data_IF_659801208538
#
_entry.id   IF_659801208538
#
_cell.length_a   1.000
_cell.length_b   1.000
_cell.length_c   1.000
_cell.angle_alpha   90.00
_cell.angle_beta   90.00
_cell.angle_gamma   90.00
#
_symmetry.space_group_name_H-M   'P 1'
#
loop_
_entity.id
_entity.type
_entity.pdbx_description
1 polymer ?
#
# COMPACT_ATOMS: atom_id res chain seq x y z
N UNK A 1 15.05 53.12 -20.51
CA UNK A 1 15.01 52.19 -19.77
C UNK A 1 13.96 51.57 -19.17
N UNK A 2 13.49 50.54 -19.42
CA UNK A 2 11.56 50.04 -18.81
C UNK A 2 12.04 48.70 -18.25
N UNK A 3 12.17 48.96 -16.97
CA UNK A 3 12.21 48.05 -15.82
C UNK A 3 10.93 47.08 -15.96
N UNK A 4 11.59 45.52 -16.30
CA UNK A 4 10.37 44.24 -16.07
C UNK A 4 10.44 44.11 -14.94
N UNK A 5 9.23 43.89 -14.38
CA UNK A 5 9.43 43.41 -13.26
C UNK A 5 8.62 41.68 -13.34
N UNK A 6 9.36 41.35 -13.38
CA UNK A 6 8.99 39.70 -13.28
C UNK A 6 8.51 39.21 -11.99
N UNK A 7 6.78 39.24 -11.51
CA UNK A 7 6.52 38.84 -10.72
C UNK A 7 6.59 37.45 -10.65
N UNK A 8 6.82 37.01 -9.90
CA UNK A 8 7.02 35.15 -9.53
C UNK A 8 5.51 34.50 -8.96
N UNK A 9 4.99 34.58 -9.67
CA UNK A 9 3.84 33.59 -8.98
C UNK A 9 4.44 32.61 -8.10
N UNK A 10 4.04 32.84 -6.81
CA UNK A 10 4.14 31.35 -6.03
C UNK A 10 2.49 30.57 -6.67
N UNK A 11 2.61 29.86 -7.15
CA UNK A 11 0.92 29.12 -7.23
C UNK A 11 0.85 28.31 -5.83
N UNK A 12 0.13 28.78 -5.13
CA UNK A 12 -0.53 28.70 -3.86
C UNK A 12 -0.86 27.28 -4.29
N UNK A 13 -0.37 26.02 -4.06
CA UNK A 13 -1.18 24.85 -4.16
C UNK A 13 -2.73 25.13 -3.29
N UNK A 14 -3.69 25.29 -4.55
CA UNK A 14 -5.28 24.62 -3.71
C UNK A 14 -5.00 23.58 -2.72
N UNK A 15 -5.41 23.94 -1.78
CA UNK A 15 -5.78 22.42 -0.84
C UNK A 15 -6.76 21.83 -1.77
N UNK A 16 -7.45 20.76 -1.51
CA UNK A 16 -8.62 19.95 -2.29
C UNK A 16 -9.52 20.69 -1.35
N UNK A 17 -10.98 20.50 -1.30
CA UNK A 17 -11.70 20.31 -0.81
C UNK A 17 -12.48 20.22 0.43
N UNK A 18 -11.17 19.42 1.22
CA UNK A 18 -10.90 18.98 3.02
C UNK A 18 -11.09 19.62 3.83
N UNK A 19 -11.57 20.93 3.46
CA UNK A 19 -11.88 21.99 4.51
C UNK A 19 -12.66 21.84 5.43
N UNK A 20 -13.86 20.71 5.27
CA UNK A 20 -14.77 20.55 5.61
C UNK A 20 -14.57 19.22 7.17
N UNK A 21 -13.71 18.57 6.64
CA UNK A 21 -12.96 17.56 7.88
C UNK A 21 -11.98 18.05 8.36
N UNK A 22 -11.86 19.20 8.15
CA UNK A 22 -10.02 19.54 9.08
C UNK A 22 -9.06 18.94 8.04
N UNK A 23 -7.62 19.18 8.18
CA UNK A 23 -6.63 19.13 7.33
C UNK A 23 -6.19 18.07 8.35
N UNK A 24 -5.47 16.79 7.50
CA UNK A 24 -5.74 15.55 7.35
C UNK A 24 -3.79 15.86 8.81
N UNK A 25 -3.90 15.18 10.05
CA UNK A 25 -3.25 15.45 10.85
C UNK A 25 -1.69 14.37 10.77
N UNK A 26 -0.95 14.20 10.77
CA UNK A 26 0.15 12.93 10.77
C UNK A 26 -0.47 11.55 11.44
N UNK A 27 -0.53 10.60 11.24
CA UNK A 27 -0.21 9.18 11.91
C UNK A 27 0.34 9.48 13.37
N UNK A 28 -0.42 9.45 14.46
CA UNK A 28 0.45 9.42 15.68
C UNK A 28 0.89 8.21 16.68
N UNK A 29 2.35 8.47 17.01
CA UNK A 29 2.25 7.20 17.98
C UNK A 29 1.72 7.27 19.41
N UNK A 30 1.63 6.07 19.78
CA UNK A 30 1.09 6.20 21.74
C UNK A 30 2.40 6.51 22.64
N UNK A 31 1.88 6.35 23.69
CA UNK A 31 2.44 6.93 24.71
C UNK A 31 3.92 6.75 25.22
N UNK A 32 4.27 5.59 24.82
CA UNK A 32 5.59 4.87 24.72
C UNK A 32 6.85 6.10 24.63
N UNK A 33 7.96 5.63 25.07
CA UNK A 33 9.14 6.68 25.12
C UNK A 33 9.08 7.04 23.66
N UNK A 34 9.80 7.97 22.96
CA UNK A 34 10.23 8.21 21.77
C UNK A 34 11.25 7.00 21.29
N UNK A 35 11.55 6.44 19.92
CA UNK A 35 12.40 5.63 19.61
C UNK A 35 13.42 6.54 19.55
N UNK A 36 14.51 5.26 19.67
CA UNK A 36 15.82 5.67 19.66
C UNK A 36 16.03 6.44 17.91
N UNK A 37 16.98 7.46 17.43
CA UNK A 37 17.43 7.54 16.48
C UNK A 37 17.56 6.35 15.85
N UNK A 38 17.67 6.41 14.29
CA UNK A 38 18.67 5.08 14.01
C UNK A 38 18.32 5.63 12.10
N UNK A 39 19.86 5.75 11.85
CA UNK A 39 20.17 5.72 10.52
C UNK A 39 19.38 4.74 9.50
N UNK A 40 19.60 4.58 8.08
CA UNK A 40 19.10 3.69 7.53
C UNK A 40 20.33 2.83 7.39
N UNK A 41 19.46 0.99 7.34
CA UNK A 41 20.84 0.41 7.56
C UNK A 41 20.06 -1.01 7.00
N UNK A 42 20.94 -2.16 6.12
CA UNK A 42 20.46 -3.22 5.82
C UNK A 42 21.11 -4.44 6.86
N UNK A 43 20.38 -4.95 7.78
CA UNK A 43 20.91 -5.95 8.25
C UNK A 43 20.80 -7.41 7.29
N UNK A 44 22.03 -7.99 7.26
CA UNK A 44 22.54 -9.44 6.88
C UNK A 44 21.88 -10.84 7.65
N UNK A 45 20.75 -11.15 7.31
CA UNK A 45 20.31 -12.71 7.97
C UNK A 45 21.17 -13.57 7.36
N UNK A 46 20.98 -13.85 6.18
CA UNK A 46 21.60 -14.44 4.90
C UNK A 46 22.81 -13.88 3.71
N UNK A 47 23.76 -14.30 3.13
CA UNK A 47 24.58 -14.00 2.45
C UNK A 47 24.00 -13.80 1.05
N UNK A 48 22.84 -14.39 1.08
CA UNK A 48 21.76 -14.61 -0.36
C UNK A 48 21.11 -12.55 -0.35
N UNK A 49 21.07 -12.27 0.38
CA UNK A 49 21.11 -10.54 0.68
C UNK A 49 21.68 -9.87 -0.21
N UNK A 50 23.38 -10.39 -0.27
CA UNK A 50 24.19 -9.30 -0.73
C UNK A 50 23.68 -9.27 -2.36
N UNK A 51 22.86 -10.40 -3.35
CA UNK A 51 22.60 -10.56 -4.34
C UNK A 51 21.80 -9.43 -4.78
N UNK A 52 21.11 -8.93 -3.79
CA UNK A 52 19.74 -8.37 -4.12
C UNK A 52 19.97 -6.81 -3.37
N UNK A 53 20.61 -6.72 -2.30
CA UNK A 53 20.83 -5.48 -1.73
C UNK A 53 22.33 -4.98 -1.79
N UNK A 54 22.82 -3.91 -2.46
CA UNK A 54 23.87 -3.66 -2.49
C UNK A 54 24.88 -3.63 -1.49
N UNK A 55 25.90 -3.72 -1.20
CA UNK A 55 26.84 -3.21 0.16
C UNK A 55 27.15 -1.49 -0.34
N UNK A 56 26.46 -0.98 0.89
CA UNK A 56 26.22 0.18 0.98
C UNK A 56 25.32 1.04 -0.16
N UNK A 57 23.83 0.48 -0.11
CA UNK A 57 23.10 0.91 -0.71
C UNK A 57 22.52 2.14 -0.01
N UNK A 58 22.04 3.20 -0.84
CA UNK A 58 21.67 4.18 0.16
C UNK A 58 19.76 4.20 -0.31
N UNK A 59 19.46 4.92 0.83
CA UNK A 59 18.12 5.22 1.06
C UNK A 59 17.71 6.37 1.15
N UNK A 60 17.44 6.82 -0.10
CA UNK A 60 16.56 8.05 -0.90
C UNK A 60 15.25 8.43 -0.38
N UNK A 61 14.98 9.52 -0.11
CA UNK A 61 13.94 10.16 0.30
C UNK A 61 13.15 11.00 -1.14
N UNK A 62 12.14 10.96 -1.62
CA UNK A 62 11.34 10.87 -2.38
C UNK A 62 10.71 12.18 -1.70
N UNK A 63 9.82 11.82 -1.19
CA UNK A 63 8.64 12.92 -0.91
C UNK A 63 8.23 13.05 0.57
N UNK A 64 7.99 13.45 1.18
CA UNK A 64 7.92 13.44 2.87
C UNK A 64 6.20 14.37 2.50
N UNK A 65 5.56 14.73 3.98
CA UNK A 65 4.19 15.36 4.04
C UNK A 65 2.97 14.98 3.77
N UNK A 66 2.82 13.46 3.48
CA UNK A 66 1.68 12.68 3.47
C UNK A 66 0.17 12.18 4.91
N UNK A 67 1.43 12.51 6.25
CA UNK A 67 0.63 12.31 7.16
C UNK A 67 0.90 10.38 7.19
N UNK A 68 0.07 9.40 5.92
CA UNK A 68 0.01 7.93 6.03
C UNK A 68 -0.52 7.88 4.59
N UNK A 69 0.68 7.64 4.04
CA UNK A 69 0.53 6.86 2.73
C UNK A 69 0.37 5.45 2.46
N UNK A 70 -0.20 5.03 1.52
CA UNK A 70 -0.22 3.74 1.14
C UNK A 70 -0.28 3.26 -0.31
N UNK A 71 -0.40 1.91 -0.80
CA UNK A 71 -0.15 1.28 -2.08
C UNK A 71 0.35 2.19 -3.05
N UNK A 72 1.75 2.20 -2.92
CA UNK A 72 2.32 2.64 -3.93
C UNK A 72 2.28 1.52 -5.30
N UNK A 73 2.48 2.47 -6.63
CA UNK A 73 2.21 1.76 -7.71
C UNK A 73 3.21 2.28 -9.02
N UNK A 74 4.58 2.35 -9.81
CA UNK A 74 5.20 2.37 -10.30
C UNK A 74 4.36 2.84 -11.75
N UNK A 75 3.96 3.94 -12.55
CA UNK A 75 3.24 3.98 -14.26
C UNK A 75 4.56 4.28 -14.70
N UNK A 76 4.94 3.59 -15.96
CA UNK A 76 5.82 3.76 -16.71
C UNK A 76 5.41 5.05 -17.66
N UNK A 77 6.23 5.75 -18.54
CA UNK A 77 5.78 6.57 -19.10
C UNK A 77 6.87 7.18 -20.11
N UNK A 78 6.45 7.95 -21.34
CA UNK A 78 7.74 7.81 -22.13
C UNK A 78 8.84 8.79 -21.50
N UNK A 79 8.37 9.59 -20.51
CA UNK A 79 9.40 10.40 -19.82
C UNK A 79 9.98 9.76 -18.90
N UNK A 80 10.29 8.50 -19.08
CA UNK A 80 10.69 7.53 -17.66
C UNK A 80 9.65 7.18 -16.71
N UNK A 81 9.07 7.44 -16.53
CA UNK A 81 7.65 7.15 -15.29
C UNK A 81 7.38 7.97 -14.23
N UNK A 82 6.55 7.64 -13.49
CA UNK A 82 6.25 8.04 -12.20
C UNK A 82 5.61 7.37 -11.18
N UNK A 83 5.80 7.21 -9.87
CA UNK A 83 5.25 6.78 -9.01
C UNK A 83 3.68 7.32 -8.30
N UNK A 84 3.27 6.67 -8.31
CA UNK A 84 1.75 7.05 -7.79
C UNK A 84 1.78 6.68 -6.19
N UNK A 85 0.78 6.97 -5.27
CA UNK A 85 0.26 7.05 -3.85
C UNK A 85 -0.44 7.22 -3.08
N UNK A 86 -0.94 6.19 -2.56
CA UNK A 86 -2.28 6.93 -1.55
C UNK A 86 -1.76 7.66 -0.52
N UNK A 87 -2.89 8.45 -0.17
CA UNK A 87 -3.05 9.51 0.87
C UNK A 87 -3.89 8.89 1.49
N UNK A 88 -4.32 8.37 2.62
CA UNK A 88 -5.16 7.80 2.97
C UNK A 88 -5.99 8.67 4.23
N UNK A 89 -5.27 10.04 4.15
CA UNK A 89 -5.64 11.02 4.97
C UNK A 89 -6.15 11.93 4.34
N UNK A 90 -5.77 12.05 2.84
CA UNK A 90 -6.06 13.13 2.34
C UNK A 90 -6.73 12.67 0.97
N UNK A 91 -7.90 11.54 1.03
CA UNK A 91 -8.45 10.80 -0.09
C UNK A 91 -7.76 11.53 -1.51
N UNK A 92 -6.83 11.71 -1.98
CA UNK A 92 -6.30 11.49 -3.14
C UNK A 92 -5.33 10.31 -3.38
N UNK A 93 -4.70 10.20 -4.73
CA UNK A 93 -3.51 9.46 -5.23
C UNK A 93 -2.72 10.63 -5.86
N UNK A 94 -1.83 10.14 -5.39
CA UNK A 94 -0.47 11.26 -5.71
C UNK A 94 0.21 11.09 -6.70
N UNK A 95 1.01 11.77 -7.58
CA UNK A 95 2.68 11.48 -8.33
C UNK A 95 3.01 12.32 -7.86
N UNK A 96 4.27 11.39 -7.73
CA UNK A 96 5.40 11.65 -7.67
C UNK A 96 6.51 11.38 -8.78
N UNK A 97 7.58 12.28 -9.19
CA UNK A 97 8.13 11.85 -10.41
C UNK A 97 9.31 12.05 -10.08
N UNK A 98 10.55 11.23 -11.07
CA UNK A 98 11.54 10.94 -10.52
C UNK A 98 12.33 12.35 -10.20
N UNK A 99 11.75 13.72 -11.01
CA UNK A 99 12.87 14.77 -9.70
C UNK A 99 12.11 15.12 -8.78
N UNK A 100 11.30 14.40 -8.27
CA UNK A 100 10.75 14.33 -6.79
C UNK A 100 9.77 15.20 -6.81
N UNK A 101 9.27 15.57 -7.85
CA UNK A 101 8.01 16.45 -7.74
C UNK A 101 6.59 15.99 -7.51
N UNK A 102 5.71 16.65 -6.60
CA UNK A 102 4.47 15.74 -5.87
C UNK A 102 3.17 16.72 -6.37
N UNK A 103 2.08 15.78 -7.13
CA UNK A 103 1.25 16.56 -7.42
C UNK A 103 -0.12 15.55 -6.65
N UNK A 104 -1.50 15.78 -6.97
CA UNK A 104 -2.34 15.25 -6.65
C UNK A 104 -2.85 14.77 -8.58
N UNK A 105 -2.93 13.70 -8.69
CA UNK A 105 -3.15 12.67 -9.67
C UNK A 105 -4.61 12.50 -9.87
N UNK A 106 -5.13 12.22 -8.62
CA UNK A 106 -6.38 11.80 -8.43
C UNK A 106 -7.23 12.07 -6.92
N UNK A 107 -8.11 12.79 -7.21
CA UNK A 107 -9.08 13.49 -6.33
C UNK A 107 -10.04 13.07 -5.65
N UNK A 108 -10.92 12.58 -4.70
CA UNK A 108 -11.94 11.55 -4.04
C UNK A 108 -11.92 10.80 -4.51
N UNK A 109 -10.36 9.92 -4.21
CA UNK A 109 -9.92 8.67 -4.72
C UNK A 109 -10.29 7.49 -3.53
N UNK A 110 -10.92 7.73 -2.62
CA UNK A 110 -11.04 6.62 -1.26
C UNK A 110 -12.79 6.55 -0.97
N UNK A 111 -12.95 8.46 -1.22
CA UNK A 111 -14.65 8.17 -0.76
C UNK A 111 -14.80 10.14 -1.74
N UNK A 112 -16.27 9.37 -1.94
CA UNK A 112 -16.80 10.06 -2.70
C UNK A 112 -17.97 11.01 -2.47
N UNK A 113 -18.37 11.12 -1.39
CA UNK A 113 -19.56 11.17 -0.22
C UNK A 113 -18.88 11.96 0.53
N UNK A 114 -20.17 13.59 0.84
CA UNK A 114 -20.25 14.12 1.55
C UNK A 114 -19.69 14.26 3.06
N UNK A 115 -20.87 13.16 3.51
CA UNK A 115 -20.76 12.95 5.22
C UNK A 115 -19.63 11.34 5.41
N UNK A 116 -19.03 11.36 5.94
CA UNK A 116 -17.84 10.80 6.71
C UNK A 116 -18.15 9.86 8.29
N UNK A 117 -19.61 10.04 8.43
CA UNK A 117 -19.95 9.31 9.18
C UNK A 117 -19.88 8.07 9.19
N UNK A 118 -19.50 7.61 8.46
CA UNK A 118 -19.43 5.91 8.07
C UNK A 118 -17.97 5.33 7.84
N UNK A 119 -16.96 6.39 7.79
CA UNK A 119 -15.96 6.27 7.18
C UNK A 119 -15.10 5.81 8.12
N UNK A 120 -13.78 4.82 7.96
CA UNK A 120 -12.88 4.47 9.24
C UNK A 120 -12.50 5.48 9.76
N UNK A 121 -12.75 5.78 11.37
CA UNK A 121 -11.51 6.01 11.74
C UNK A 121 -11.00 5.68 13.30
N UNK A 122 -9.60 5.68 12.79
CA UNK A 122 -8.82 4.97 13.79
C UNK A 122 -8.36 5.89 14.46
N UNK A 123 -8.34 5.26 16.22
CA UNK A 123 -7.68 5.94 17.34
C UNK A 123 -6.24 5.22 17.26
N UNK A 124 -5.45 5.90 16.30
CA UNK A 124 -4.02 5.01 16.88
C UNK A 124 -3.54 5.89 18.25
N UNK A 125 -2.61 4.21 18.22
CA UNK A 125 -2.09 4.79 20.02
C UNK A 125 -2.79 5.00 21.25
N UNK A 126 -3.87 5.06 21.20
CA UNK A 126 -5.19 5.69 22.34
C UNK A 126 -4.99 7.70 22.13
N UNK A 127 -4.93 7.84 21.38
CA UNK A 127 -4.66 9.08 21.87
C UNK A 127 -4.89 10.17 19.99
N UNK A 128 -4.58 9.72 19.12
CA UNK A 128 -4.82 10.65 17.59
C UNK A 128 -6.24 9.71 16.63
N UNK A 129 -7.36 10.44 16.45
CA UNK A 129 -8.33 9.98 15.52
C UNK A 129 -7.78 10.75 14.40
N UNK A 130 -7.22 9.65 13.83
CA UNK A 130 -7.02 9.69 12.08
C UNK A 130 -8.34 8.79 11.12
N UNK A 131 -8.91 10.25 10.34
CA UNK A 131 -10.01 9.43 9.54
C UNK A 131 -9.63 9.16 8.36
N UNK A 132 -9.75 7.77 8.20
CA UNK A 132 -9.05 7.13 7.05
C UNK A 132 -10.30 7.25 5.86
N UNK A 133 -10.15 8.14 5.12
CA UNK A 133 -10.95 8.74 3.86
C UNK A 133 -10.44 8.36 2.57
N UNK A 134 -9.23 7.89 2.34
CA UNK A 134 -8.33 7.82 1.23
C UNK A 134 -8.28 6.43 0.66
N UNK A 135 -7.73 6.21 -0.69
CA UNK A 135 -7.90 4.95 -1.10
C UNK A 135 -6.48 3.97 -0.38
N UNK A 136 -6.71 2.77 -0.28
CA UNK A 136 -5.67 2.07 0.34
C UNK A 136 -4.50 1.62 -0.83
N UNK A 137 -4.94 0.41 -1.55
CA UNK A 137 -4.37 0.18 -2.59
C UNK A 137 -4.74 0.12 -3.67
N UNK A 138 -3.16 0.32 -4.65
CA UNK A 138 -3.22 0.44 -6.18
C UNK A 138 -2.49 -0.38 -6.96
N UNK A 139 -2.91 -0.04 -8.33
CA UNK A 139 -1.60 -2.00 -9.26
C UNK A 139 -2.32 -1.10 -10.75
N UNK A 140 -1.50 -1.98 -11.34
CA UNK A 140 -2.01 -1.78 -13.15
C UNK A 140 -2.06 -2.64 -13.47
N UNK A 141 -3.44 -2.71 -14.17
CA UNK A 141 -3.82 -3.65 -15.40
C UNK A 141 -3.36 -4.08 -16.37
N UNK A 142 -3.24 -5.08 -16.69
CA UNK A 142 -2.38 -5.86 -18.60
C UNK A 142 -2.71 -4.65 -19.53
N UNK A 143 -2.77 -3.62 -19.40
CA UNK A 143 -3.27 -2.17 -20.16
C UNK A 143 -2.73 -1.34 -19.59
N UNK A 144 -2.06 -1.09 -18.67
CA UNK A 144 -1.39 -0.02 -17.29
C UNK A 144 -2.60 0.73 -17.06
N UNK A 145 -3.83 0.37 -17.13
CA UNK A 145 -4.63 1.30 -16.15
C UNK A 145 -5.01 1.51 -14.96
N UNK A 146 -4.81 1.92 -14.51
CA UNK A 146 -4.62 2.25 -12.74
C UNK A 146 -5.95 1.51 -11.99
N UNK A 147 -5.67 0.17 -11.24
CA UNK A 147 -6.62 -0.46 -10.69
C UNK A 147 -6.14 0.30 -8.87
N UNK A 148 -7.49 0.70 -8.49
CA UNK A 148 -7.43 0.99 -6.64
C UNK A 148 -8.44 0.77 -6.04
N UNK A 149 -7.98 0.44 -4.75
CA UNK A 149 -9.24 0.29 -3.63
C UNK A 149 -9.66 1.61 -3.71
N UNK A 150 -10.84 2.18 -3.59
CA UNK A 150 -11.44 2.96 -2.82
C UNK A 150 -11.88 3.00 -1.42
N UNK A 151 -11.47 2.64 -0.34
CA UNK A 151 -11.72 1.75 0.68
C UNK A 151 -13.26 2.08 1.66
N UNK A 152 -13.43 3.93 1.60
CA UNK A 152 -14.84 4.37 2.22
C UNK A 152 -15.98 4.24 1.13
N UNK A 153 -15.79 4.07 -0.24
CA UNK A 153 -16.80 3.75 -0.97
C UNK A 153 -17.28 2.49 -1.21
N UNK A 154 -16.09 1.84 -0.46
CA UNK A 154 -16.12 0.44 -0.54
C UNK A 154 -16.12 -0.16 -1.91
N UNK A 155 -15.42 -0.14 -2.58
CA UNK A 155 -15.22 -0.56 -3.95
C UNK A 155 -13.38 -0.68 -4.42
N UNK A 156 -13.63 -1.78 -5.44
CA UNK A 156 -12.50 -1.46 -6.75
C UNK A 156 -12.69 -0.96 -7.95
N UNK A 157 -12.14 -0.29 -7.91
CA UNK A 157 -11.75 1.20 -8.70
C UNK A 157 -10.90 0.75 -10.29
N UNK A 158 -11.30 1.07 -11.52
CA UNK A 158 -10.06 1.07 -12.29
C UNK A 158 -10.22 2.65 -13.54
N UNK A 159 -9.58 3.18 -13.61
CA UNK A 159 -9.23 4.74 -14.50
C UNK A 159 -9.75 3.86 -15.78
N UNK A 160 -9.90 4.39 -16.54
CA UNK A 160 -10.10 4.41 -18.29
C UNK A 160 -9.36 5.25 -18.65
N UNK A 161 -8.91 5.15 -19.70
CA UNK A 161 -7.97 6.26 -20.54
C UNK A 161 -8.18 7.67 -20.90
N UNK A 162 -10.00 7.54 -21.25
CA UNK A 162 -10.89 8.96 -21.07
C UNK A 162 -10.56 9.22 -19.80
N UNK A 163 -10.60 9.05 -18.88
CA UNK A 163 -10.26 9.65 -17.32
C UNK A 163 -11.69 9.14 -16.36
N UNK A 164 -12.66 8.52 -16.99
CA UNK A 164 -13.69 7.66 -16.78
C UNK A 164 -13.62 6.61 -15.30
N UNK A 165 -14.40 6.83 -14.53
CA UNK A 165 -14.09 5.63 -13.21
C UNK A 165 -14.92 4.76 -13.26
N UNK A 166 -14.25 3.54 -13.71
CA UNK A 166 -15.17 2.38 -13.64
C UNK A 166 -15.08 1.31 -12.80
N UNK A 167 -16.19 1.23 -11.30
CA UNK A 167 -16.48 0.22 -10.27
C UNK A 167 -16.67 -0.82 -11.07
N UNK A 168 -15.02 -2.04 -10.53
CA UNK A 168 -14.89 -3.55 -10.75
C UNK A 168 -15.49 -4.53 -9.97
N UNK A 169 -15.83 -4.12 -8.92
CA UNK A 169 -16.38 -4.59 -8.13
C UNK A 169 -16.87 -3.72 -6.83
N UNK A 170 -18.03 -3.97 -5.98
CA UNK A 170 -18.34 -3.31 -5.06
C UNK A 170 -18.57 -4.12 -3.70
N UNK A 171 -18.20 -5.51 -3.88
CA UNK A 171 -18.91 -6.73 -2.79
C UNK A 171 -19.49 -7.92 -3.74
N UNK A 172 -19.98 -8.80 -3.16
CA UNK A 172 -20.76 -10.22 -2.82
C UNK A 172 -21.89 -9.84 -4.23
N UNK A 173 -21.44 -10.83 -5.20
CA UNK A 173 -22.63 -11.49 -6.10
C UNK A 173 -24.52 -11.04 -5.44
N UNK A 174 -24.30 -11.33 -4.24
CA UNK A 174 -25.72 -11.09 -3.47
C UNK A 174 -25.69 -9.65 -2.93
N UNK A 175 -25.07 -9.04 -3.45
CA UNK A 175 -25.49 -7.23 -3.38
C UNK A 175 -24.73 -7.18 -1.90
N UNK A 176 -24.28 -8.10 -0.75
CA UNK A 176 -23.72 -7.58 0.34
C UNK A 176 -22.15 -7.05 0.28
N UNK A 177 -21.76 -5.83 0.34
CA UNK A 177 -20.60 -5.02 0.29
C UNK A 177 -19.57 -4.96 0.89
N UNK A 178 -18.45 -5.05 0.39
CA UNK A 178 -17.44 -4.84 1.00
C UNK A 178 -16.98 -4.19 2.29
N UNK A 179 -16.20 -4.67 3.08
CA UNK A 179 -15.75 -3.55 4.36
C UNK A 179 -15.18 -2.70 4.06
N UNK A 180 -13.97 -2.69 3.65
CA UNK A 180 -12.74 -1.66 3.20
C UNK A 180 -11.69 -2.47 2.60
N UNK A 181 -11.98 -2.70 1.06
CA UNK A 181 -11.11 -3.44 0.34
C UNK A 181 -9.34 -2.68 0.70
N UNK A 182 -8.82 -3.10 0.40
CA UNK A 182 -7.24 -2.96 1.34
C UNK A 182 -6.31 -2.67 0.49
N UNK A 183 -5.90 -4.38 0.42
CA UNK A 183 -4.60 -4.49 -0.96
C UNK A 183 -5.05 -5.36 -1.96
N UNK A 184 -3.89 -5.24 -3.52
CA UNK A 184 -4.28 -6.25 -4.29
C UNK A 184 -3.22 -6.72 -5.09
N UNK A 185 -3.57 -7.71 -5.35
CA UNK A 185 -2.35 -8.53 -6.50
C UNK A 185 -3.37 -8.91 -8.02
N UNK A 186 -2.75 -8.11 -9.04
CA UNK A 186 -3.52 -8.44 -9.99
C UNK A 186 -2.67 -9.27 -10.94
N UNK A 187 -3.53 -10.18 -11.37
CA UNK A 187 -2.99 -11.32 -12.31
C UNK A 187 -2.49 -10.56 -13.82
N UNK A 188 -2.05 -12.08 -14.56
CA UNK A 188 -1.82 -11.77 -15.76
C UNK A 188 -3.23 -11.44 -16.80
N UNK A 189 -3.94 -12.20 -16.47
CA UNK A 189 -5.49 -11.94 -16.93
C UNK A 189 -6.20 -10.93 -16.44
N UNK A 190 -5.83 -10.07 -16.10
CA UNK A 190 -6.62 -9.11 -14.71
C UNK A 190 -7.69 -9.60 -14.06
N UNK A 191 -7.58 -10.79 -13.60
CA UNK A 191 -8.07 -11.27 -12.26
C UNK A 191 -7.29 -10.56 -10.91
N UNK A 192 -8.77 -9.88 -10.21
CA UNK A 192 -7.57 -8.77 -8.98
C UNK A 192 -7.61 -9.89 -7.58
N UNK A 193 -7.23 -10.33 -6.89
CA UNK A 193 -7.09 -10.49 -5.41
C UNK A 193 -6.76 -9.86 -5.05
N UNK A 194 -8.39 -9.27 -3.95
CA UNK A 194 -8.46 -8.38 -2.70
C UNK A 194 -8.77 -8.97 -1.23
N UNK A 195 -8.29 -8.13 -0.74
CA UNK A 195 -8.55 -8.25 0.92
C UNK A 195 -9.31 -7.32 1.11
N UNK A 196 -9.91 -7.92 1.59
CA UNK A 196 -11.12 -7.38 2.62
C UNK A 196 -11.31 -7.11 4.19
N UNK A 197 -11.07 -5.79 4.49
CA UNK A 197 -10.75 -5.97 6.32
C UNK A 197 -12.06 -4.82 6.61
N UNK A 198 -11.92 -4.50 7.79
CA UNK A 198 -13.02 -3.21 8.31
C UNK A 198 -12.49 -2.23 9.05
N UNK A 199 -10.98 -1.82 8.37
CA UNK A 199 -10.81 -1.07 8.29
C UNK A 199 -11.44 0.42 8.27
N UNK A 200 -11.80 0.12 6.83
CA UNK A 200 -12.80 1.01 6.20
C UNK A 200 -13.86 1.97 6.82
N UNK A 201 -14.40 0.56 7.97
CA UNK A 201 -15.59 0.85 8.37
C UNK A 201 -15.06 1.93 9.94
N UNK A 202 -16.38 2.86 9.94
CA UNK A 202 -16.60 2.91 11.41
C UNK A 202 -16.75 1.92 12.38
N UNK A 203 -15.64 1.89 13.66
CA UNK A 203 -15.63 1.48 14.71
C UNK A 203 -15.59 -0.06 14.03
N UNK A 204 -14.95 -0.32 13.11
CA UNK A 204 -14.61 -1.53 12.72
C UNK A 204 -15.52 -2.63 12.97
N UNK A 205 -14.65 -3.75 13.10
CA UNK A 205 -15.99 -5.14 13.09
C UNK A 205 -17.34 -5.23 13.90
N UNK A 206 -17.23 -4.06 14.96
CA UNK A 206 -18.46 -3.95 15.41
C UNK A 206 -19.31 -2.66 14.66
N UNK A 207 -19.20 -1.94 13.50
CA UNK A 207 -19.75 -0.91 12.57
C UNK A 207 -21.23 -1.65 12.29
N UNK A 208 -22.31 -1.33 12.24
CA UNK A 208 -23.71 -1.81 11.72
C UNK A 208 -23.47 -1.49 10.45
N UNK A 209 -22.14 -1.00 9.73
CA UNK A 209 -22.57 -1.37 8.45
C UNK A 209 -21.79 -2.08 7.88
N UNK A 210 -21.09 -3.64 8.55
CA UNK A 210 -20.67 -4.43 8.28
C UNK A 210 -21.29 -5.38 7.79
N UNK A 211 -21.39 -5.74 6.69
CA UNK A 211 -22.26 -7.02 5.80
C UNK A 211 -21.50 -8.42 5.54
N UNK A 212 -20.23 -8.50 5.42
CA UNK A 212 -19.60 -9.36 5.55
C UNK A 212 -18.69 -9.71 6.33
N UNK A 213 -18.02 -11.09 6.52
CA UNK A 213 -16.58 -11.29 7.47
C UNK A 213 -16.01 -10.86 6.56
N UNK A 214 -14.47 -10.52 7.21
CA UNK A 214 -13.16 -10.37 6.50
C UNK A 214 -13.20 -11.64 5.70
N UNK A 215 -12.28 -11.34 4.72
CA UNK A 215 -11.91 -12.03 3.54
C UNK A 215 -10.72 -11.77 2.41
N UNK A 216 -10.89 -12.48 1.79
CA UNK A 216 -10.08 -12.83 -0.05
C UNK A 216 -10.66 -12.87 -0.56
N UNK A 217 -10.72 -12.01 -1.82
CA UNK A 217 -11.87 -12.00 -3.28
C UNK A 217 -10.96 -12.16 -4.46
N UNK A 218 -11.37 -12.85 -5.09
CA UNK A 218 -11.12 -12.76 -6.70
C UNK A 218 -12.04 -11.98 -7.47
N UNK A 219 -11.71 -10.84 -7.97
CA UNK A 219 -12.50 -10.52 -8.97
C UNK A 219 -12.34 -10.33 -10.16
N UNK A 220 -13.26 -10.78 -11.30
CA UNK A 220 -12.91 -11.12 -12.66
C UNK A 220 -14.47 -10.62 -13.47
N UNK A 221 -14.22 -10.14 -14.75
CA UNK A 221 -14.99 -9.76 -15.46
C UNK A 221 -16.55 -9.16 -14.72
N UNK A 222 -16.12 -8.32 -13.84
CA UNK A 222 -16.69 -7.96 -12.69
C UNK A 222 -18.17 -8.60 -11.67
N UNK A 223 -17.94 -9.77 -11.77
CA UNK A 223 -17.88 -10.55 -10.70
C UNK A 223 -16.92 -11.00 -9.44
N UNK A 224 -17.46 -10.91 -8.59
CA UNK A 224 -16.80 -11.18 -6.98
C UNK A 224 -16.55 -12.31 -6.42
N UNK A 225 -15.81 -13.18 -6.13
CA UNK A 225 -15.93 -14.70 -5.62
C UNK A 225 -15.45 -14.57 -4.56
N UNK A 226 -15.61 -15.45 -3.13
CA UNK A 226 -14.83 -15.12 -1.92
C UNK A 226 -13.93 -16.92 -2.22
N UNK A 227 -12.43 -15.87 -2.19
CA UNK A 227 -11.49 -17.02 -2.11
C UNK A 227 -11.01 -17.88 -1.15
N UNK A 228 -11.20 -17.03 0.13
CA UNK A 228 -10.57 -17.41 1.75
C UNK A 228 -11.76 -16.58 2.17
N UNK A 229 -12.61 -17.14 3.07
CA UNK A 229 -13.26 -17.17 4.43
C UNK A 229 -12.45 -16.58 5.69
N UNK A 230 -13.63 -15.72 6.81
CA UNK A 230 -12.40 -15.50 7.70
C UNK A 230 -11.91 -16.70 8.66
N UNK A 231 -12.63 -18.39 8.46
CA UNK A 231 -12.21 -19.36 9.44
C UNK A 231 -11.11 -19.94 8.55
N UNK A 232 -10.24 -19.46 7.34
CA UNK A 232 -9.31 -19.88 6.85
C UNK A 232 -7.91 -18.64 6.86
N UNK A 233 -8.57 -17.78 7.30
CA UNK A 233 -7.52 -16.63 7.27
C UNK A 233 -6.41 -16.89 8.26
N UNK A 234 -6.72 -16.67 9.71
CA UNK A 234 -5.73 -17.11 10.87
C UNK A 234 -5.30 -15.83 11.25
N UNK A 235 -6.06 -15.03 11.03
CA UNK A 235 -6.37 -13.49 11.17
C UNK A 235 -6.70 -12.07 10.37
N UNK A 236 -6.60 -11.20 10.33
CA UNK A 236 -7.23 -9.91 9.87
C UNK A 236 -6.25 -10.10 8.43
N UNK A 237 -6.81 -10.12 7.24
CA UNK A 237 -5.61 -9.99 6.13
C UNK A 237 -5.68 -8.76 5.56
N UNK A 238 -4.61 -8.41 4.97
CA UNK A 238 -3.55 -7.37 4.57
C UNK A 238 -3.66 -7.33 3.52
N UNK A 239 -1.51 -7.43 3.62
CA UNK A 239 -1.23 -7.24 2.16
C UNK A 239 -0.82 -8.58 1.67
N UNK A 240 -1.01 -8.59 0.13
CA UNK A 240 -1.38 -9.55 -0.78
C UNK A 240 -0.55 -9.77 -1.80
N UNK A 241 0.25 -10.36 -2.28
CA UNK A 241 1.20 -10.37 -3.84
C UNK A 241 1.31 -11.76 -4.27
N UNK A 242 1.36 -11.69 -5.60
CA UNK A 242 1.58 -13.08 -6.12
C UNK A 242 2.75 -13.63 -6.53
N UNK A 243 2.96 -14.63 -6.49
CA UNK A 243 4.26 -15.13 -6.95
C UNK A 243 4.42 -14.45 -8.71
N UNK A 244 6.06 -14.44 -9.06
CA UNK A 244 6.34 -14.19 -10.57
C UNK A 244 5.90 -14.84 -11.63
N UNK A 245 5.60 -15.73 -11.02
CA UNK A 245 4.94 -17.20 -12.36
C UNK A 245 3.42 -17.74 -11.70
N UNK A 246 3.31 -16.76 -10.81
CA UNK A 246 1.71 -16.71 -10.41
C UNK A 246 0.74 -17.94 -9.67
N UNK A 247 2.05 -18.84 -9.59
CA UNK A 247 1.42 -20.01 -8.97
C UNK A 247 1.44 -20.22 -7.37
N UNK A 248 1.80 -19.18 -6.60
CA UNK A 248 1.21 -18.76 -5.25
C UNK A 248 1.13 -17.07 -5.00
N UNK A 249 0.36 -17.27 -4.18
CA UNK A 249 -0.54 -16.11 -3.29
C UNK A 249 -0.09 -16.22 -2.01
N UNK A 250 0.70 -15.19 -1.39
CA UNK A 250 1.49 -14.68 -0.78
C UNK A 250 0.30 -13.74 0.00
N UNK A 251 0.35 -13.80 1.60
CA UNK A 251 -1.20 -13.12 2.51
C UNK A 251 -0.66 -12.87 3.63
N UNK A 252 -0.46 -11.71 4.23
CA UNK A 252 -0.49 -11.10 5.45
C UNK A 252 -1.65 -11.29 5.93
N UNK A 253 -1.88 -11.95 7.21
CA UNK A 253 -3.05 -12.64 7.90
C UNK A 253 -2.03 -12.29 9.23
N UNK A 254 -1.84 -11.59 9.72
CA UNK A 254 -1.39 -10.49 10.88
C UNK A 254 -1.77 -11.56 12.30
N UNK A 255 -0.40 -11.99 12.88
CA UNK A 255 0.94 -11.89 13.05
C UNK A 255 1.67 -12.43 12.26
N UNK A 256 1.04 -13.51 11.05
CA UNK A 256 2.07 -14.65 9.80
C UNK A 256 1.42 -14.21 8.64
N UNK A 257 2.32 -14.76 7.86
CA UNK A 257 2.19 -14.41 6.47
C UNK A 257 2.29 -16.20 6.14
N UNK A 258 1.46 -16.08 5.18
CA UNK A 258 0.64 -17.52 4.48
C UNK A 258 1.15 -17.75 3.03
N UNK A 259 1.72 -18.66 2.02
CA UNK A 259 1.42 -19.06 1.31
C UNK A 259 0.29 -20.27 0.77
N UNK A 260 -0.15 -19.87 -0.61
CA UNK A 260 -1.41 -20.54 -1.06
C UNK A 260 -1.15 -21.16 -2.37
N UNK A 261 -1.04 -22.62 -2.85
CA UNK A 261 -0.87 -22.87 -4.24
C UNK A 261 -2.42 -22.06 -5.01
N UNK A 262 -1.85 -21.48 -6.23
CA UNK A 262 -2.68 -20.71 -6.98
C UNK A 262 -3.28 -21.90 -8.36
N UNK A 263 -4.46 -22.14 -7.76
CA UNK A 263 -5.29 -23.22 -8.92
C UNK A 263 -5.70 -22.61 -10.36
N UNK A 264 -5.88 -23.03 -11.38
CA UNK A 264 -6.24 -22.89 -12.58
C UNK A 264 -7.00 -21.68 -12.83
N UNK A 265 -8.59 -22.08 -12.12
CA UNK A 265 -9.56 -21.26 -11.95
C UNK A 265 -9.53 -19.88 -11.17
N UNK A 266 -8.09 -19.98 -10.47
CA UNK A 266 -8.05 -19.08 -9.10
C UNK A 266 -8.06 -18.81 -8.00
N UNK A 267 -8.75 -20.24 -7.76
CA UNK A 267 -9.10 -20.94 -6.59
C UNK A 267 -7.76 -21.43 -5.67
N UNK A 268 -8.02 -20.86 -4.73
CA UNK A 268 -6.43 -21.34 -3.52
C UNK A 268 -6.84 -22.84 -2.98
N UNK A 269 -5.35 -22.92 -2.61
CA UNK A 269 -5.21 -24.22 -2.44
C UNK A 269 -5.14 -24.38 -0.76
N UNK A 270 -4.53 -25.14 -0.65
CA UNK A 270 -4.15 -25.30 0.95
C UNK A 270 -3.13 -24.15 1.89
N UNK A 271 -3.08 -23.44 2.47
CA UNK A 271 -2.17 -22.69 3.05
C UNK A 271 -1.37 -23.26 3.77
N UNK A 272 0.31 -22.76 3.64
CA UNK A 272 1.18 -23.48 4.04
C UNK A 272 2.04 -21.78 5.49
N UNK A 273 2.41 -21.99 6.27
CA UNK A 273 3.25 -21.27 6.75
C UNK A 273 4.13 -20.33 5.83
N UNK A 274 4.42 -19.80 5.39
CA UNK A 274 5.81 -18.58 4.58
C UNK A 274 7.06 -18.28 5.73
N UNK A 275 6.21 -17.09 6.21
CA UNK A 275 6.95 -16.68 7.53
C UNK A 275 6.65 -15.97 8.47
N UNK A 276 6.98 -16.03 9.91
CA UNK A 276 6.55 -14.86 10.94
C UNK A 276 7.49 -14.20 10.98
N UNK A 277 7.31 -13.51 12.54
CA UNK A 277 8.25 -12.45 13.32
C UNK A 277 8.32 -11.12 12.29
N UNK A 278 9.35 -10.43 12.70
CA UNK A 278 9.08 -9.10 12.15
C UNK A 278 9.03 -8.77 10.62
N UNK A 279 8.68 -7.35 10.01
CA UNK A 279 9.03 -6.96 8.83
C UNK A 279 7.46 -7.71 8.29
N UNK A 280 6.06 -8.28 9.21
CA UNK A 280 4.82 -8.94 8.80
C UNK A 280 4.04 -8.27 9.31
N UNK A 281 3.12 -7.64 8.43
CA UNK A 281 1.80 -6.98 9.21
C UNK A 281 1.23 -6.03 7.77
N UNK A 282 2.00 -6.05 6.74
CA UNK A 282 0.97 -4.99 6.01
C UNK A 282 1.49 -5.19 4.39
N UNK A 283 1.61 -4.44 3.58
CA UNK A 283 1.47 -4.81 2.02
C UNK A 283 3.06 -5.31 1.83
N UNK A 284 3.34 -5.95 0.66
CA UNK A 284 4.41 -7.00 0.09
C UNK A 284 4.51 -6.87 -1.55
N UNK A 285 5.57 -7.57 -2.19
CA UNK A 285 5.97 -7.59 -3.20
C UNK A 285 6.64 -8.24 -3.55
N UNK A 286 6.75 -9.13 -4.78
CA UNK A 286 7.83 -9.86 -4.65
C UNK A 286 8.75 -9.27 -6.16
N UNK A 287 9.70 -9.62 -6.15
CA UNK A 287 11.08 -9.33 -7.12
C UNK A 287 10.82 -11.06 -8.30
N UNK A 288 11.52 -10.23 -9.37
CA UNK A 288 11.26 -11.37 -10.37
C UNK A 288 12.24 -12.88 -10.21
N UNK A 289 12.88 -13.36 -9.22
CA UNK A 289 13.95 -14.13 -8.52
C UNK A 289 12.80 -14.75 -7.61
N UNK A 290 11.35 -14.22 -7.32
CA UNK A 290 10.70 -14.51 -6.00
C UNK A 290 10.88 -13.97 -4.89
N UNK A 291 11.71 -13.71 -4.46
CA UNK A 291 12.09 -13.17 -3.43
C UNK A 291 10.62 -12.34 -2.36
N UNK A 292 10.46 -12.30 -1.95
CA UNK A 292 9.46 -11.70 -1.35
C UNK A 292 10.30 -10.44 -0.07
N UNK A 293 8.95 -9.40 -0.05
CA UNK A 293 9.30 -8.35 -0.03
C UNK A 293 8.19 -7.71 1.16
N UNK A 294 8.23 -7.75 2.69
CA UNK A 294 6.87 -7.64 3.29
C UNK A 294 7.22 -6.21 4.44
N UNK A 295 6.08 -5.58 4.72
CA UNK A 295 6.57 -4.58 5.49
C UNK A 295 5.48 -4.34 6.89
N UNK A 296 6.55 -3.95 7.86
CA UNK A 296 5.88 -4.03 8.96
C UNK A 296 4.36 -3.54 9.45
N UNK A 297 4.24 -2.61 8.42
CA UNK A 297 3.17 -2.33 8.78
C UNK A 297 3.49 -0.67 10.02
N UNK A 298 2.53 -0.64 11.30
CA UNK A 298 2.85 -0.04 12.43
C UNK A 298 4.07 -0.40 13.02
N UNK A 299 5.07 0.63 13.64
CA UNK A 299 6.04 -0.28 14.50
C UNK A 299 7.20 0.28 13.54
N UNK A 300 8.17 -0.87 13.93
CA UNK A 300 9.70 -0.69 13.78
C UNK A 300 10.43 -0.12 12.69
N UNK A 301 8.94 0.09 11.47
CA UNK A 301 9.80 0.74 9.95
C UNK A 301 10.69 -0.50 9.39
N UNK A 302 10.09 -1.23 9.14
CA UNK A 302 11.35 -2.19 8.66
C UNK A 302 10.42 -2.72 7.01
N UNK A 303 11.47 -3.61 6.38
CA UNK A 303 10.98 -4.08 5.20
C UNK A 303 12.02 -5.63 5.57
N UNK A 304 11.38 -6.79 4.95
CA UNK A 304 11.75 -8.05 5.44
C UNK A 304 11.89 -8.80 4.11
N UNK A 305 12.71 -9.20 4.00
CA UNK A 305 13.57 -9.63 2.91
C UNK A 305 13.27 -11.15 2.63
N UNK A 306 12.44 -12.09 1.73
CA UNK A 306 12.75 -14.00 2.56
C UNK A 306 12.69 -14.55 0.78
N UNK A 307 13.65 -15.30 1.04
CA UNK A 307 13.64 -16.37 -0.20
C UNK A 307 12.11 -16.68 -0.72
N UNK A 308 11.76 -17.49 -2.19
CA UNK A 308 11.11 -18.14 -2.91
C UNK A 308 11.23 -19.54 -1.62
N UNK A 309 11.92 -20.10 -1.12
CA UNK A 309 11.85 -21.03 0.19
C UNK A 309 11.83 -20.79 1.57
N UNK A 310 11.14 -19.48 1.58
CA UNK A 310 10.82 -18.75 3.20
C UNK A 310 11.89 -18.42 3.91
N UNK A 311 12.99 -18.69 3.65
CA UNK A 311 14.25 -18.62 4.22
C UNK A 311 14.81 -16.40 4.45
N UNK A 312 14.94 -16.24 5.84
CA UNK A 312 14.35 -14.88 5.90
C UNK A 312 16.16 -14.25 5.62
N UNK A 313 16.04 -13.72 4.36
CA UNK A 313 17.67 -13.26 3.94
C UNK A 313 17.86 -12.11 4.62
N UNK A 314 16.55 -10.80 5.31
CA UNK A 314 17.37 -10.05 6.10
C UNK A 314 16.22 -8.66 5.79
N UNK A 315 16.94 -7.67 6.32
CA UNK A 315 16.06 -6.33 6.75
C UNK A 315 16.47 -5.18 6.13
N UNK A 316 15.92 -4.19 5.31
CA UNK A 316 15.92 -2.92 5.07
C UNK A 316 14.97 -1.96 6.42
N UNK A 317 16.25 -1.67 6.75
CA UNK A 317 15.55 -0.66 8.47
C UNK A 317 15.29 0.46 8.15
N UNK A 318 14.26 1.14 7.96
CA UNK A 318 13.87 2.84 7.83
C UNK A 318 14.87 3.60 8.86
N UNK A 319 15.05 5.00 8.39
CA UNK A 319 15.46 5.57 9.52
C UNK A 319 14.79 6.28 10.38
N UNK A 320 14.63 6.51 11.64
CA UNK A 320 13.90 7.13 12.62
C UNK A 320 14.68 8.30 12.97
N UNK A 321 14.25 9.27 12.38
CA UNK A 321 14.30 10.46 12.90
C UNK A 321 14.13 11.03 14.43
N UNK A 322 15.04 10.85 15.60
CA UNK A 322 14.43 11.47 16.61
C UNK A 322 14.04 12.50 17.31
N UNK A 323 13.60 12.85 17.87
CA UNK A 323 13.21 13.89 18.60
C UNK A 323 11.60 14.43 18.37
N UNK A 324 10.87 13.83 17.39
CA UNK A 324 9.24 14.16 17.23
C UNK A 324 8.68 12.51 18.00
N UNK A 325 8.36 12.85 19.14
CA UNK A 325 7.84 11.73 19.73
C UNK A 325 6.59 11.05 19.74
N UNK A 326 5.68 11.98 19.04
CA UNK A 326 4.36 11.86 18.39
C UNK A 326 4.20 11.20 17.26
N UNK A 327 5.40 10.95 16.32
CA UNK A 327 5.07 10.72 14.84
C UNK A 327 5.32 9.12 14.64
N UNK A 328 4.32 8.75 13.85
CA UNK A 328 3.72 7.07 13.87
C UNK A 328 5.18 6.94 12.74
N UNK A 329 6.01 5.57 13.02
CA UNK A 329 7.37 5.34 12.08
C UNK A 329 6.20 3.92 11.74
N UNK A 330 6.69 3.92 10.51
CA UNK A 330 5.98 2.20 9.65
C UNK A 330 6.53 2.12 8.24
N UNK A 331 6.83 1.18 7.90
CA UNK A 331 6.13 0.66 6.37
C UNK A 331 5.31 -0.27 5.69
N UNK A 332 4.34 0.45 5.43
CA UNK A 332 3.20 0.23 4.84
C UNK A 332 3.35 -0.73 3.90
N UNK A 333 3.30 -0.11 2.77
CA UNK A 333 3.61 -0.92 1.18
C UNK A 333 4.92 -0.39 0.34
N UNK A 334 5.09 -1.13 -0.83
CA UNK A 334 6.11 -1.62 -1.60
C UNK A 334 6.12 -1.38 -3.07
N UNK A 335 6.66 -0.69 -4.32
CA UNK A 335 6.24 -0.89 -5.60
C UNK A 335 7.87 -1.13 -5.95
N UNK A 336 7.97 -2.15 -6.86
CA UNK A 336 9.12 -2.01 -7.74
C UNK A 336 8.84 -1.19 -8.97
N UNK A 337 9.59 -0.20 -9.57
CA UNK A 337 9.98 0.91 -10.69
C UNK A 337 11.19 1.63 -11.04
N UNK A 338 11.31 2.14 -11.83
CA UNK A 338 12.37 2.82 -12.22
C UNK A 338 12.90 2.52 -13.28
N UNK A 339 14.23 2.72 -13.89
CA UNK A 339 14.81 2.20 -15.08
C UNK A 339 14.99 1.01 -14.63
N UNK A 340 14.64 -0.08 -15.52
CA UNK A 340 14.91 -1.68 -15.47
C UNK A 340 14.42 -2.39 -14.57
N UNK A 341 13.19 -1.65 -13.68
CA UNK A 341 12.27 -1.79 -12.27
C UNK A 341 13.06 -2.82 -11.12
N UNK A 342 14.60 -2.01 -10.94
CA UNK A 342 15.68 -2.16 -10.16
C UNK A 342 14.98 -1.18 -8.70
N UNK A 343 14.33 -0.01 -9.18
CA UNK A 343 14.03 1.02 -7.86
C UNK A 343 12.82 0.54 -7.32
N UNK A 344 13.01 -0.09 -5.67
CA UNK A 344 12.24 -0.12 -4.39
C UNK A 344 11.78 0.74 -3.86
N UNK A 345 10.06 1.16 -4.12
CA UNK A 345 9.63 2.67 -3.87
C UNK A 345 9.04 1.80 -2.16
N UNK A 346 9.03 2.51 -1.60
CA UNK A 346 8.78 2.20 -0.36
C UNK A 346 8.00 3.17 0.75
N UNK A 347 6.53 2.64 1.01
CA UNK A 347 5.59 3.64 1.50
C UNK A 347 6.08 3.78 3.32
N UNK A 348 6.15 4.72 3.63
CA UNK A 348 6.29 4.95 5.31
C UNK A 348 5.45 6.18 5.59
N UNK A 349 4.49 5.76 6.70
CA UNK A 349 4.15 6.67 6.97
C UNK A 349 3.54 8.07 6.28
N UNK A 350 4.42 8.75 6.68
CA UNK A 350 4.37 10.30 6.28
C UNK A 350 5.46 10.31 5.03
N UNK A 351 6.15 9.39 5.16
CA UNK A 351 7.82 9.46 3.93
C UNK A 351 7.55 8.31 2.91
N UNK A 352 7.87 8.72 1.89
CA UNK A 352 8.48 8.07 0.33
C UNK A 352 9.42 7.81 0.09
N UNK A 353 10.18 6.68 0.33
CA UNK A 353 11.41 6.35 0.20
C UNK A 353 11.82 5.69 -1.06
N UNK A 354 12.86 5.70 -1.80
CA UNK A 354 13.35 5.06 -3.01
C UNK A 354 14.89 3.97 -2.63
N UNK A 355 15.10 2.90 -2.84
CA UNK A 355 16.13 2.27 -2.76
C UNK A 355 16.33 1.78 -3.91
N UNK A 356 17.78 1.51 -4.48
CA UNK A 356 18.32 1.27 -6.32
C UNK A 356 18.55 -0.45 -5.55
N UNK A 357 17.96 -1.32 -5.77
CA UNK A 357 18.19 -2.51 -6.05
C UNK A 357 19.59 -3.36 -7.17
N UNK A 358 20.23 -4.56 -6.83
CA UNK A 358 20.25 -5.17 -7.76
C UNK A 358 19.51 -6.43 -8.30
N UNK A 359 18.36 -6.85 -7.87
CA UNK A 359 17.17 -7.63 -8.24
C UNK A 359 15.80 -6.31 -8.79
N UNK A 360 15.80 -6.95 -10.18
CA UNK A 360 14.04 -5.99 -10.68
C UNK A 360 13.12 -6.93 -9.82
N UNK A 361 11.94 -5.93 -9.84
CA UNK A 361 10.52 -6.25 -9.28
C UNK A 361 10.28 -7.51 -10.39
N UNK A 362 9.53 -8.41 -9.63
CA UNK A 362 8.39 -8.73 -10.57
C UNK A 362 7.26 -8.37 -11.53
N UNK A 363 5.61 -8.73 -11.29
CA UNK A 363 5.03 -7.81 -11.92
C UNK A 363 4.37 -6.62 -10.94
#
# INVERSE_FOLDING_TARGET
MKTLLVAAALAAFARPAFAQFGPPGPAMRGDGPPPAARPFSATRSDPGLDAIVPRGAKLEQMASGFGLNEGPVWVPDAHGGSLLVSGLLDNVIYRITPDKRVSVFLEKAGFSGDDPSHTGAQTRSGHSHVLLIGPSCTGLDSKGRLVWCADNDRTVMRLEKDGARTVLSAGAPDGRRFSGPNDIAIRADDGVYLTDNDFGLRDAGKSPDKQMPNGVWLIRGGTSRLVLGADSLGGIPNGVALSPDERFLYLTAFPKLWRYDVKADGSLGERTLFAEGPGIGDGMKTDRAGNLYSTSGGGPGIVRITSPAGKLLGFLNLPIHGGEPKKQICATNLAFGGPGGHDLFIAACDVVYRIRLLSAGGR
#
